data_IF_679576979868
#
_entry.id   IF_679576979868
#
_cell.length_a   1.000
_cell.length_b   1.000
_cell.length_c   1.000
_cell.angle_alpha   90.00
_cell.angle_beta   90.00
_cell.angle_gamma   90.00
#
_symmetry.space_group_name_H-M   'P 1'
#
loop_
_entity.id
_entity.type
_entity.pdbx_description
1 polymer ?
#
# COMPACT_ATOMS: atom_id res chain seq x y z
N UNK A 1 7.43 13.40 3.83
CA UNK A 1 6.55 13.12 2.72
C UNK A 1 5.27 12.11 3.37
N UNK A 2 4.40 13.13 3.07
CA UNK A 2 3.01 12.40 3.59
C UNK A 2 2.20 12.14 2.71
N UNK A 3 2.47 11.63 1.36
CA UNK A 3 1.28 10.74 0.74
C UNK A 3 1.25 9.88 0.88
N UNK A 4 1.53 9.18 1.92
CA UNK A 4 1.32 7.79 2.40
C UNK A 4 -0.03 7.83 3.42
N UNK A 5 -0.26 8.92 3.65
CA UNK A 5 -0.64 9.92 4.81
C UNK A 5 -1.92 10.35 4.65
N UNK A 6 -2.10 10.77 3.44
CA UNK A 6 -3.34 11.40 2.64
C UNK A 6 -4.65 11.03 2.71
N UNK A 7 -5.80 12.24 3.05
CA UNK A 7 -7.09 11.18 3.18
C UNK A 7 -7.32 10.53 1.90
N UNK A 8 -7.23 10.98 0.41
CA UNK A 8 -7.25 10.36 -0.39
C UNK A 8 -6.74 8.46 -0.72
N UNK A 9 -7.19 7.96 -1.23
CA UNK A 9 -6.81 6.44 -1.20
C UNK A 9 -6.14 6.52 -2.11
N UNK A 10 -5.88 7.43 -3.41
CA UNK A 10 -5.66 7.57 -4.72
C UNK A 10 -4.42 7.46 -4.69
N UNK A 11 -4.52 8.97 -3.68
CA UNK A 11 -2.71 9.73 -3.62
C UNK A 11 -2.41 8.68 -2.41
N UNK A 12 -2.39 7.97 -1.98
CA UNK A 12 -2.10 6.62 -1.32
C UNK A 12 -1.37 5.47 -2.08
N UNK A 13 -2.12 5.17 -2.63
CA UNK A 13 -1.68 4.59 -3.96
C UNK A 13 -0.40 4.72 -4.69
N UNK A 14 -0.71 6.21 -5.13
CA UNK A 14 0.42 6.55 -6.31
C UNK A 14 1.27 6.69 -5.47
N UNK A 15 1.58 6.68 -4.42
CA UNK A 15 2.44 7.02 -3.32
C UNK A 15 3.11 5.80 -2.81
N UNK A 16 2.38 4.55 -2.55
CA UNK A 16 2.98 3.28 -3.11
C UNK A 16 3.74 2.93 -4.18
N UNK A 17 3.04 2.88 -4.92
CA UNK A 17 3.75 2.24 -6.56
C UNK A 17 4.82 3.50 -7.13
N UNK A 18 5.01 4.95 -6.37
CA UNK A 18 6.18 5.45 -6.75
C UNK A 18 7.57 5.01 -5.68
N UNK A 19 6.86 4.42 -4.68
CA UNK A 19 7.89 4.12 -3.12
C UNK A 19 8.35 2.63 -4.22
N UNK A 20 7.81 2.04 -4.28
CA UNK A 20 7.80 0.73 -5.10
C UNK A 20 8.21 0.51 -6.53
N UNK A 21 8.55 1.49 -7.46
CA UNK A 21 9.36 1.25 -8.32
C UNK A 21 10.28 2.47 -7.52
N UNK A 22 10.86 3.00 -7.17
CA UNK A 22 12.05 3.61 -6.57
C UNK A 22 13.15 2.55 -5.48
N UNK A 23 12.18 1.57 -4.55
CA UNK A 23 13.11 0.20 -4.46
C UNK A 23 13.19 -0.46 -5.57
N UNK A 24 12.79 -0.90 -6.70
CA UNK A 24 13.35 -1.73 -7.56
C UNK A 24 14.35 -0.94 -8.23
N UNK A 25 14.06 0.18 -8.66
CA UNK A 25 15.25 0.96 -9.21
C UNK A 25 16.62 1.32 -8.97
N UNK A 26 16.24 1.77 -7.42
CA UNK A 26 17.29 2.64 -7.24
C UNK A 26 16.88 2.17 -5.19
N UNK A 27 17.64 0.88 -5.04
CA UNK A 27 17.08 0.24 -3.54
C UNK A 27 17.91 1.43 -2.34
N UNK A 28 19.03 1.74 -2.70
CA UNK A 28 20.25 2.89 -1.71
C UNK A 28 19.06 4.52 -1.41
N UNK A 29 18.17 4.38 -2.30
CA UNK A 29 17.45 6.02 -1.81
C UNK A 29 16.88 5.70 -1.07
N UNK A 30 16.11 4.51 -0.42
CA UNK A 30 15.34 4.31 0.14
C UNK A 30 15.92 3.64 1.34
N UNK A 31 16.94 3.46 1.39
CA UNK A 31 17.54 2.58 2.52
C UNK A 31 17.53 3.36 3.64
N UNK A 32 18.09 4.68 3.56
CA UNK A 32 17.63 5.35 4.76
C UNK A 32 16.52 5.86 5.28
N UNK A 33 15.23 5.55 4.03
CA UNK A 33 13.88 6.16 4.67
C UNK A 33 12.96 5.27 5.00
N UNK A 34 13.34 3.79 5.26
CA UNK A 34 12.73 2.42 5.33
C UNK A 34 12.09 2.56 7.05
N UNK A 35 13.03 3.34 7.63
CA UNK A 35 12.74 3.39 9.31
C UNK A 35 11.55 3.94 9.58
N UNK A 36 11.44 5.26 8.67
CA UNK A 36 10.24 6.11 8.56
C UNK A 36 9.09 5.59 7.76
N UNK A 37 9.31 4.89 6.83
CA UNK A 37 8.25 3.96 5.92
C UNK A 37 7.73 3.09 6.22
N UNK A 38 8.80 2.08 6.48
CA UNK A 38 7.98 0.49 6.98
C UNK A 38 7.08 0.78 7.87
N UNK A 39 6.76 1.73 8.89
CA UNK A 39 5.48 1.66 9.88
C UNK A 39 4.16 2.21 9.32
N UNK A 40 4.60 2.94 8.18
CA UNK A 40 3.35 3.94 7.52
C UNK A 40 2.56 2.53 6.42
N UNK A 41 3.69 2.01 5.50
CA UNK A 41 3.35 0.73 4.75
C UNK A 41 2.58 0.03 5.51
N UNK A 42 3.34 -0.59 7.06
CA UNK A 42 2.73 -1.94 7.53
C UNK A 42 1.00 -1.38 8.01
N UNK A 43 0.54 0.19 8.55
CA UNK A 43 -0.58 0.52 8.48
C UNK A 43 -1.17 0.59 7.09
N UNK A 44 -0.68 0.66 6.07
CA UNK A 44 -1.80 0.42 4.09
C UNK A 44 -2.29 -0.98 4.50
N UNK A 45 -1.58 -2.26 4.99
CA UNK A 45 -1.50 -3.53 5.14
C UNK A 45 -2.76 -3.73 5.56
N UNK A 46 -3.68 -2.85 7.04
CA UNK A 46 -4.42 -3.32 7.61
C UNK A 46 -5.82 -3.22 7.25
N UNK A 47 -7.11 -4.10 7.18
CA UNK A 47 -8.32 -3.77 6.86
C UNK A 47 -9.11 -2.80 7.44
N UNK A 48 -9.54 -2.10 6.83
CA UNK A 48 -9.79 -0.74 7.28
C UNK A 48 -11.90 -0.58 6.87
N UNK A 49 -12.75 -1.02 8.03
CA UNK A 49 -13.99 -1.58 7.60
C UNK A 49 -14.83 -0.30 7.07
N UNK A 50 -13.74 0.71 6.95
CA UNK A 50 -14.79 2.03 6.98
C UNK A 50 -14.77 1.76 5.13
N UNK A 51 -14.02 1.34 4.85
CA UNK A 51 -13.92 1.34 3.10
C UNK A 51 -14.72 -0.21 2.94
N UNK A 52 -15.37 -1.18 3.26
CA UNK A 52 -16.15 -2.20 3.50
C UNK A 52 -17.48 -1.82 2.98
N UNK A 53 -18.51 -1.96 1.99
CA UNK A 53 -19.64 -1.80 2.09
C UNK A 53 -20.27 -2.96 1.24
N UNK A 54 -21.01 -3.18 2.45
CA UNK A 54 -22.38 -4.47 1.12
C UNK A 54 -23.33 -3.72 0.28
N UNK A 55 -23.26 -4.12 -1.00
CA UNK A 55 -24.22 -3.82 -1.78
C UNK A 55 -25.18 -5.07 -2.14
N UNK A 56 -26.79 -4.33 -2.03
CA UNK A 56 -27.56 -5.13 -2.11
C UNK A 56 -28.10 -5.12 -3.62
N UNK A 57 -27.49 -6.68 -4.53
CA UNK A 57 -28.36 -6.67 -5.27
C UNK A 57 -29.30 -7.91 -5.57
N UNK A 58 -30.97 -7.42 -4.73
CA UNK A 58 -31.87 -7.99 -4.95
C UNK A 58 -31.66 -9.39 -3.77
N UNK A 59 -31.91 -10.68 -3.80
CA UNK A 59 -31.82 -11.24 -2.77
C UNK A 59 -30.10 -11.69 -2.98
N UNK A 60 -29.16 -10.82 -3.65
CA UNK A 60 -28.10 -11.48 -3.87
C UNK A 60 -27.07 -10.01 -2.70
N UNK A 61 -26.07 -10.08 -2.32
CA UNK A 61 -25.28 -9.23 -1.65
C UNK A 61 -23.96 -9.43 -2.03
N UNK A 62 -23.68 -8.31 -2.27
CA UNK A 62 -21.92 -8.39 -2.47
C UNK A 62 -21.41 -7.66 -1.88
N UNK A 63 -20.23 -8.13 -1.32
CA UNK A 63 -19.13 -6.98 -0.08
C UNK A 63 -18.12 -6.61 -1.28
N UNK A 64 -17.88 -4.89 -1.64
CA UNK A 64 -16.94 -4.40 -2.00
C UNK A 64 -16.34 -4.07 -1.04
N UNK A 65 -14.86 -3.82 -1.20
CA UNK A 65 -13.71 -3.31 -0.57
C UNK A 65 -13.19 -2.53 -1.18
N UNK A 66 -13.15 -1.32 -1.05
CA UNK A 66 -12.47 0.05 -1.89
C UNK A 66 -11.00 0.14 -1.53
N UNK A 67 -10.92 -0.51 0.00
CA UNK A 67 -9.46 -0.37 0.15
C UNK A 67 -8.22 -1.71 -0.15
N UNK A 68 -8.86 -2.73 -1.00
CA UNK A 68 -8.36 -4.18 -1.59
C UNK A 68 -6.94 -4.10 -2.21
N UNK A 69 -6.94 -2.83 -3.10
CA UNK A 69 -6.29 -2.44 -4.65
C UNK A 69 -4.91 -1.51 -3.67
N UNK A 70 -5.17 -1.13 -2.50
CA UNK A 70 -3.99 -0.34 -1.78
C UNK A 70 -3.25 -1.30 -1.23
N UNK A 71 -3.90 -2.26 -0.06
CA UNK A 71 -3.38 -2.99 0.54
C UNK A 71 -2.93 -4.40 -0.61
N UNK A 72 -3.12 -4.33 -1.69
CA UNK A 72 -2.45 -5.87 -2.98
C UNK A 72 -0.87 -4.73 -3.10
N UNK A 73 -0.98 -3.32 -3.75
CA UNK A 73 0.16 -2.75 -3.45
C UNK A 73 0.88 -2.23 -2.28
N UNK A 74 0.65 -2.26 -1.28
CA UNK A 74 1.20 -2.65 -0.21
C UNK A 74 2.07 -3.58 -0.05
N UNK A 75 1.62 -4.84 -0.37
CA UNK A 75 1.82 -6.01 -0.12
C UNK A 75 3.13 -6.44 -1.41
N UNK A 76 2.82 -6.04 -2.67
CA UNK A 76 3.84 -6.12 -3.63
C UNK A 76 5.30 -5.41 -3.43
N UNK A 77 5.00 -3.90 -2.22
CA UNK A 77 6.18 -3.05 -2.39
C UNK A 77 6.90 -3.77 -1.40
N UNK A 78 6.08 -4.35 0.07
CA UNK A 78 7.09 -4.78 0.61
C UNK A 78 7.86 -6.20 0.04
N UNK A 79 7.69 -7.31 -0.65
CA UNK A 79 8.07 -7.87 -1.53
C UNK A 79 9.47 -7.84 -2.16
N UNK A 80 8.99 -6.55 -3.07
CA UNK A 80 10.23 -5.57 -3.95
C UNK A 80 11.12 -5.05 -2.77
N UNK A 81 10.82 -4.68 -1.96
CA UNK A 81 12.05 -4.34 -0.54
C UNK A 81 12.46 -5.75 -0.36
N UNK A 82 11.98 -6.80 -0.27
CA UNK A 82 12.54 -7.58 0.33
C UNK A 82 13.80 -8.40 -0.53
N UNK A 83 13.19 -8.14 -1.45
CA UNK A 83 14.04 -8.84 -2.67
C UNK A 83 15.32 -7.80 -3.23
N UNK A 84 15.20 -6.59 -2.97
CA UNK A 84 16.09 -5.50 -3.67
C UNK A 84 16.97 -5.46 -2.04
N UNK A 85 16.12 -4.88 -1.27
CA UNK A 85 17.56 -4.29 0.04
C UNK A 85 18.26 -5.93 0.96
N UNK A 86 17.24 -6.99 0.58
CA UNK A 86 18.26 -8.23 1.24
C UNK A 86 19.61 -8.81 0.05
N UNK A 87 18.94 -8.58 -0.89
CA UNK A 87 20.54 -9.72 -1.46
C UNK A 87 21.07 -8.77 -2.58
N UNK A 88 21.70 -7.40 -1.70
CA UNK A 88 22.58 -6.21 -1.95
C UNK A 88 23.16 -5.58 -0.31
#
# INVERSE_FOLDING_TARGET
MNGLEDKDIDVRRVALVMFNSAAHNKPMLIRDLLKELLPKLYNETRVRPELIREVEMGPFKHTVDDGLDLRKAAYECMYTLLDSTYTQ
#
